data_IF_193991899529
#
_entry.id   IF_193991899529
#
_cell.length_a   1.000
_cell.length_b   1.000
_cell.length_c   1.000
_cell.angle_alpha   90.00
_cell.angle_beta   90.00
_cell.angle_gamma   90.00
#
_symmetry.space_group_name_H-M   'P 1'
#
loop_
_entity.id
_entity.type
_entity.pdbx_description
1 polymer ?
#
# COMPACT_ATOMS: atom_id res chain seq x y z
N UNK A 1 59.26 84.57 -32.56
CA UNK A 1 58.78 83.41 -32.09
C UNK A 1 57.40 83.48 -31.94
N UNK A 2 56.52 82.74 -32.26
CA UNK A 2 55.05 82.73 -32.54
C UNK A 2 54.24 82.01 -31.06
N UNK A 3 53.02 82.82 -30.84
CA UNK A 3 52.39 83.19 -29.46
C UNK A 3 51.68 81.71 -28.84
N UNK A 4 50.48 81.48 -27.93
CA UNK A 4 49.63 82.82 -27.15
C UNK A 4 49.11 82.90 -26.28
N UNK A 5 48.04 83.67 -25.84
CA UNK A 5 46.76 83.93 -24.99
C UNK A 5 46.64 82.67 -24.68
N UNK A 6 46.54 83.15 -23.39
CA UNK A 6 45.30 82.22 -22.36
C UNK A 6 43.94 82.87 -22.25
N UNK A 7 43.08 82.29 -22.88
CA UNK A 7 41.31 82.42 -22.76
C UNK A 7 41.10 81.21 -21.92
N UNK A 8 41.04 82.62 -20.81
CA UNK A 8 39.92 81.62 -20.10
C UNK A 8 38.35 81.70 -20.80
N UNK A 9 38.28 79.74 -20.60
CA UNK A 9 36.81 79.29 -21.11
C UNK A 9 36.21 78.84 -19.52
N UNK A 10 34.65 79.50 -19.60
CA UNK A 10 33.73 79.03 -18.71
C UNK A 10 33.13 78.08 -19.12
N UNK A 11 33.26 77.02 -17.77
CA UNK A 11 32.80 75.87 -18.08
C UNK A 11 31.44 75.82 -17.59
N UNK A 12 30.27 75.37 -17.86
CA UNK A 12 28.79 74.84 -16.88
C UNK A 12 28.95 74.32 -16.13
N UNK A 13 28.83 74.12 -14.93
CA UNK A 13 28.41 73.11 -13.95
C UNK A 13 26.86 72.56 -14.00
N UNK A 14 26.54 71.42 -15.11
CA UNK A 14 26.05 70.32 -15.03
C UNK A 14 25.50 69.37 -13.95
N UNK A 15 24.78 69.84 -13.23
CA UNK A 15 23.76 69.10 -11.95
C UNK A 15 23.59 67.36 -12.83
N UNK A 16 24.17 67.04 -12.15
CA UNK A 16 23.86 65.44 -11.83
C UNK A 16 23.01 65.18 -10.28
N UNK A 17 21.92 65.83 -10.57
CA UNK A 17 21.07 64.54 -9.28
C UNK A 17 20.78 63.16 -10.15
N UNK A 18 21.28 61.99 -10.14
CA UNK A 18 21.12 60.90 -10.21
C UNK A 18 20.01 60.65 -9.17
N UNK A 19 19.10 59.98 -9.70
CA UNK A 19 17.89 59.25 -8.88
C UNK A 19 18.40 57.84 -8.31
N UNK A 20 18.46 57.82 -6.73
CA UNK A 20 18.42 57.04 -6.13
C UNK A 20 16.98 56.50 -6.15
N UNK A 21 16.52 55.93 -6.90
CA UNK A 21 14.99 55.62 -6.75
C UNK A 21 15.38 54.51 -5.64
N UNK A 22 14.89 54.37 -4.74
CA UNK A 22 14.99 53.33 -3.44
C UNK A 22 14.57 51.83 -4.09
N UNK A 23 15.80 50.81 -3.75
CA UNK A 23 15.77 49.53 -4.36
C UNK A 23 14.69 48.89 -3.01
N UNK A 24 14.35 49.41 -2.23
CA UNK A 24 13.57 48.90 -1.31
C UNK A 24 12.27 49.22 -1.67
N UNK A 25 11.69 50.02 -2.32
CA UNK A 25 10.52 50.29 -2.81
C UNK A 25 9.87 49.35 -3.63
N UNK A 26 10.89 48.84 -4.67
CA UNK A 26 10.67 47.81 -6.13
C UNK A 26 10.40 46.24 -5.11
N UNK A 27 10.88 46.11 -4.14
CA UNK A 27 10.93 44.50 -3.27
C UNK A 27 9.83 44.55 -2.53
N UNK A 28 9.35 45.92 -1.84
CA UNK A 28 8.27 46.09 -1.07
C UNK A 28 7.09 45.45 -1.83
N UNK A 29 6.46 46.50 -3.21
CA UNK A 29 5.77 46.05 -4.17
C UNK A 29 5.83 44.68 -4.57
N UNK A 30 6.58 43.97 -4.82
CA UNK A 30 6.77 42.59 -5.22
C UNK A 30 6.24 41.67 -4.24
N UNK A 31 6.52 41.84 -2.86
CA UNK A 31 5.87 41.46 -2.05
C UNK A 31 4.78 41.20 -1.67
N UNK A 32 4.14 42.67 -1.66
CA UNK A 32 2.70 43.01 -1.33
C UNK A 32 1.67 42.32 -2.81
N UNK A 33 2.35 42.50 -3.83
CA UNK A 33 1.58 41.81 -4.86
C UNK A 33 1.57 39.76 -4.53
N UNK A 34 2.82 39.52 -4.24
CA UNK A 34 2.60 37.84 -3.73
C UNK A 34 1.87 37.20 -2.88
N UNK A 35 1.52 38.19 -1.70
CA UNK A 35 0.40 37.67 -0.63
C UNK A 35 -0.85 38.55 -1.10
N UNK A 36 -1.04 39.15 -1.83
CA UNK A 36 -2.44 39.79 -2.73
C UNK A 36 -2.73 38.28 -3.22
N UNK A 37 -1.95 38.03 -4.16
CA UNK A 37 -2.41 36.16 -5.15
C UNK A 37 -2.66 35.40 -3.88
N UNK A 38 -2.04 34.87 -3.21
CA UNK A 38 -1.83 34.12 -2.64
C UNK A 38 -3.11 33.94 -1.43
N UNK A 39 -3.77 35.67 -1.37
CA UNK A 39 -5.40 35.73 -0.79
C UNK A 39 -6.10 35.50 -1.89
N UNK A 40 -5.64 36.17 -3.27
CA UNK A 40 -6.97 35.71 -4.27
C UNK A 40 -7.05 34.46 -4.36
N UNK A 41 -6.23 33.70 -4.38
CA UNK A 41 -6.31 32.29 -4.64
C UNK A 41 -6.87 31.33 -3.99
N UNK A 42 -7.23 31.49 -2.32
CA UNK A 42 -7.49 31.01 -1.24
C UNK A 42 -8.71 31.88 -1.11
N UNK A 43 -9.79 32.91 -1.49
CA UNK A 43 -11.00 33.24 -1.37
C UNK A 43 -12.05 32.71 -2.82
N UNK A 44 -10.93 32.22 -3.81
CA UNK A 44 -11.60 31.58 -4.58
C UNK A 44 -12.88 30.47 -4.76
N UNK A 45 -13.19 29.97 -3.92
CA UNK A 45 -13.51 28.36 -3.69
C UNK A 45 -14.63 28.14 -3.31
N UNK A 46 -15.51 29.06 -2.60
CA UNK A 46 -17.09 29.41 -2.35
C UNK A 46 -17.51 30.27 -2.90
N UNK A 47 -18.14 29.52 -3.98
CA UNK A 47 -19.79 30.25 -4.31
C UNK A 47 -20.46 30.02 -5.84
N UNK A 48 -20.97 29.11 -6.28
CA UNK A 48 -21.96 29.91 -7.61
C UNK A 48 -22.33 29.36 -8.71
N UNK A 49 -23.27 27.90 -8.72
CA UNK A 49 -24.34 27.60 -9.30
C UNK A 49 -24.51 28.74 -10.08
N UNK A 50 -23.88 28.49 -11.61
CA UNK A 50 -25.53 28.86 -12.47
C UNK A 50 -25.61 28.18 -14.09
N UNK A 51 -26.00 27.79 -14.41
CA UNK A 51 -26.74 26.79 -15.38
C UNK A 51 -26.12 27.11 -17.14
N UNK A 52 -25.82 26.14 -17.29
CA UNK A 52 -25.99 26.41 -19.30
C UNK A 52 -26.37 24.92 -19.40
N UNK A 53 -27.65 24.97 -20.40
CA UNK A 53 -28.28 23.36 -20.85
C UNK A 53 -27.48 23.04 -22.28
N UNK A 54 -27.23 22.30 -22.64
CA UNK A 54 -27.60 21.51 -23.76
C UNK A 54 -27.69 19.90 -23.64
N UNK A 55 -28.61 19.55 -24.09
CA UNK A 55 -29.10 18.27 -24.56
C UNK A 55 -28.53 17.26 -25.12
N UNK A 56 -28.54 15.75 -24.54
CA UNK A 56 -28.65 14.71 -25.16
C UNK A 56 -29.24 13.98 -24.40
N UNK A 57 -30.30 13.48 -25.18
CA UNK A 57 -31.29 12.33 -24.07
C UNK A 57 -30.71 10.74 -24.06
N UNK A 58 -30.54 10.38 -23.18
CA UNK A 58 -30.75 9.03 -23.12
C UNK A 58 -31.43 8.39 -21.41
N UNK A 59 -32.91 8.23 -21.37
CA UNK A 59 -33.61 7.75 -20.29
C UNK A 59 -32.58 6.30 -20.12
N UNK A 60 -32.21 6.12 -19.08
CA UNK A 60 -33.50 5.20 -18.31
C UNK A 60 -33.35 5.16 -16.78
N UNK A 61 -34.40 5.82 -15.82
CA UNK A 61 -34.07 6.17 -14.50
C UNK A 61 -34.41 4.67 -13.93
N UNK A 62 -33.25 4.01 -12.30
CA UNK A 62 -34.42 3.33 -11.48
C UNK A 62 -33.24 3.56 -10.24
N UNK A 63 -33.93 4.33 -9.21
CA UNK A 63 -33.90 4.47 -8.22
C UNK A 63 -34.34 3.24 -7.04
N UNK A 64 -33.75 2.80 -6.33
CA UNK A 64 -33.90 2.24 -4.95
C UNK A 64 -33.77 0.90 -4.46
N UNK A 65 -33.10 0.83 -3.71
CA UNK A 65 -32.72 -0.44 -2.81
C UNK A 65 -31.44 -0.95 -2.98
N UNK A 66 -30.38 -1.39 -1.83
CA UNK A 66 -29.53 -1.74 -1.66
C UNK A 66 -29.53 -3.20 -2.21
N UNK A 67 -28.87 -3.83 -2.89
CA UNK A 67 -28.34 -4.71 -3.49
C UNK A 67 -27.43 -5.85 -2.80
N UNK A 68 -26.92 -6.62 -2.50
CA UNK A 68 -25.52 -6.83 -2.27
C UNK A 68 -24.81 -6.87 -3.67
N UNK A 69 -23.45 -7.01 -2.88
CA UNK A 69 -22.48 -7.19 -4.10
C UNK A 69 -22.47 -8.41 -4.88
N UNK A 70 -22.87 -8.48 -6.26
CA UNK A 70 -23.21 -10.09 -6.54
C UNK A 70 -21.85 -10.86 -6.00
N UNK A 71 -21.80 -11.64 -5.33
CA UNK A 71 -20.96 -13.18 -5.01
C UNK A 71 -20.47 -13.34 -6.51
N UNK A 72 -19.50 -13.41 -6.12
CA UNK A 72 -18.72 -13.81 -7.36
C UNK A 72 -19.32 -15.15 -8.20
N UNK A 73 -19.46 -14.72 -9.36
CA UNK A 73 -19.98 -16.18 -10.12
C UNK A 73 -19.02 -17.32 -10.21
N UNK A 74 -19.58 -17.96 -9.24
CA UNK A 74 -19.18 -19.45 -9.29
C UNK A 74 -20.17 -19.12 -10.42
N UNK A 75 -18.85 -19.46 -11.78
CA UNK A 75 -19.20 -20.04 -13.64
C UNK A 75 -20.10 -21.36 -13.08
N UNK A 76 -21.23 -21.74 -12.81
CA UNK A 76 -21.91 -23.16 -13.16
C UNK A 76 -21.92 -23.17 -14.75
N UNK A 77 -20.85 -23.51 -14.92
CA UNK A 77 -20.39 -24.23 -16.04
C UNK A 77 -20.18 -25.35 -16.08
N UNK A 78 -20.72 -26.79 -16.50
CA UNK A 78 -20.47 -27.74 -16.98
C UNK A 78 -19.18 -28.99 -17.11
N UNK A 79 -17.99 -27.40 -17.21
CA UNK A 79 -16.93 -28.00 -17.15
C UNK A 79 -16.56 -28.84 -16.16
N UNK A 80 -15.21 -29.39 -16.79
CA UNK A 80 -14.35 -30.89 -15.73
C UNK A 80 -13.75 -30.03 -14.32
N UNK A 81 -14.59 -30.46 -13.06
CA UNK A 81 -14.13 -29.75 -11.61
C UNK A 81 -12.55 -29.90 -12.01
N UNK A 82 -11.68 -28.28 -12.50
CA UNK A 82 -10.10 -28.51 -12.09
C UNK A 82 -9.99 -29.11 -10.60
N UNK A 83 -8.92 -30.26 -10.56
CA UNK A 83 -8.68 -30.45 -9.46
C UNK A 83 -7.50 -29.50 -8.61
N UNK A 84 -7.80 -28.80 -7.87
CA UNK A 84 -7.11 -28.06 -7.00
C UNK A 84 -6.74 -28.18 -5.67
N UNK A 85 -5.63 -28.12 -5.11
CA UNK A 85 -4.72 -28.64 -4.42
C UNK A 85 -4.86 -27.81 -2.76
N UNK A 86 -5.51 -26.81 -3.24
CA UNK A 86 -6.35 -25.67 -1.98
C UNK A 86 -6.89 -24.81 -2.86
N UNK A 87 -8.21 -24.37 -1.95
CA UNK A 87 -9.40 -23.72 -2.41
C UNK A 87 -9.26 -22.17 -2.34
N UNK A 88 -9.46 -21.62 -3.44
CA UNK A 88 -9.22 -20.18 -3.35
C UNK A 88 -9.83 -19.41 -1.98
N UNK A 89 -8.49 -18.15 -1.81
CA UNK A 89 -9.26 -17.38 -0.46
C UNK A 89 -9.96 -16.32 -0.98
N UNK A 90 -11.29 -16.39 -0.69
CA UNK A 90 -11.99 -14.93 -0.47
C UNK A 90 -12.30 -14.38 0.48
N UNK A 91 -11.06 -13.37 0.85
CA UNK A 91 -11.63 -12.28 1.69
C UNK A 91 -11.69 -10.87 1.01
N UNK A 92 -12.85 -10.41 1.40
CA UNK A 92 -13.32 -8.64 0.65
C UNK A 92 -12.56 -8.06 1.21
N UNK A 93 -11.67 -6.96 0.67
CA UNK A 93 -11.22 -5.40 0.94
C UNK A 93 -12.36 -5.21 2.10
N UNK A 94 -11.40 -4.36 2.78
CA UNK A 94 -12.12 -3.38 4.07
C UNK A 94 -12.91 -2.59 3.50
N UNK A 95 -14.06 -2.05 3.70
CA UNK A 95 -14.76 -1.47 3.44
C UNK A 95 -14.86 0.26 4.13
N UNK A 96 -15.58 1.32 4.08
CA UNK A 96 -15.37 2.41 5.38
C UNK A 96 -16.21 2.19 6.17
N UNK A 97 -15.69 2.39 7.41
CA UNK A 97 -15.35 1.89 8.99
C UNK A 97 -15.08 0.72 9.51
N UNK A 98 -14.86 -0.24 8.54
CA UNK A 98 -13.85 -1.52 8.99
C UNK A 98 -12.41 -1.13 9.59
N UNK A 99 -11.89 -1.87 10.54
CA UNK A 99 -10.72 -0.95 11.44
C UNK A 99 -9.57 -0.66 10.66
N UNK A 100 -9.25 -1.06 8.98
CA UNK A 100 -8.14 -1.38 8.50
C UNK A 100 -8.50 -0.56 7.11
N UNK A 101 -9.53 -0.03 7.06
CA UNK A 101 -9.77 1.14 6.27
C UNK A 101 -9.16 2.08 6.14
N UNK A 102 -8.49 2.73 5.73
CA UNK A 102 -7.84 3.91 5.38
C UNK A 102 -8.43 5.45 4.82
N UNK A 103 -7.92 5.29 3.22
CA UNK A 103 -9.40 6.39 3.01
C UNK A 103 -9.30 5.82 1.50
N UNK A 104 -10.45 5.82 0.78
CA UNK A 104 -10.78 6.06 -0.63
C UNK A 104 -10.61 7.45 -1.03
N UNK A 105 -10.17 7.77 -2.61
CA UNK A 105 -9.64 8.90 -2.89
C UNK A 105 -11.60 9.57 -3.61
N UNK A 106 -11.52 10.60 -3.51
CA UNK A 106 -13.22 11.40 -3.62
C UNK A 106 -13.38 11.28 -5.21
N UNK A 107 -12.15 10.36 -6.15
CA UNK A 107 -13.06 10.02 -7.52
C UNK A 107 -13.03 9.15 -7.83
N UNK A 108 -12.74 8.28 -6.41
CA UNK A 108 -12.93 6.77 -6.44
C UNK A 108 -11.80 6.11 -7.63
N UNK A 109 -10.75 7.06 -7.56
CA UNK A 109 -9.28 6.50 -8.09
C UNK A 109 -8.53 4.94 -7.95
N UNK A 110 -8.60 5.28 -6.25
CA UNK A 110 -7.75 4.23 -5.60
C UNK A 110 -8.45 4.16 -4.19
N UNK A 111 -8.26 2.65 -3.59
CA UNK A 111 -8.86 2.15 -1.95
C UNK A 111 -7.36 2.31 -1.56
N UNK A 112 -7.14 2.73 -0.09
CA UNK A 112 -5.98 2.50 0.79
C UNK A 112 -6.68 2.25 2.06
N UNK A 113 -6.18 0.88 1.83
CA UNK A 113 -6.08 0.43 3.72
C UNK A 113 -4.70 0.33 3.94
N UNK A 114 -5.01 0.31 5.72
CA UNK A 114 -3.86 0.39 6.75
C UNK A 114 -2.85 -1.70 6.39
N UNK A 115 -1.99 -1.19 5.35
CA UNK A 115 -0.95 -2.00 6.01
C UNK A 115 -0.44 -2.41 7.31
N UNK A 116 -0.50 -3.70 7.76
CA UNK A 116 0.43 -3.51 9.11
C UNK A 116 2.17 -3.70 9.01
N UNK A 117 2.46 -3.90 7.67
CA UNK A 117 3.58 -3.61 7.22
C UNK A 117 3.97 -2.85 6.75
N UNK A 118 3.64 -1.25 6.18
CA UNK A 118 3.23 -0.12 6.15
C UNK A 118 4.12 0.68 6.98
N UNK A 119 5.58 1.17 6.55
CA UNK A 119 6.94 1.65 7.42
C UNK A 119 7.17 3.08 6.27
N UNK A 120 7.15 3.99 7.51
CA UNK A 120 7.54 5.26 7.00
C UNK A 120 9.05 5.45 7.66
N UNK A 121 9.80 5.83 6.50
CA UNK A 121 11.22 6.11 6.44
C UNK A 121 11.15 7.58 7.29
N UNK A 122 12.69 7.35 8.55
CA UNK A 122 12.38 8.37 9.42
C UNK A 122 14.13 8.62 9.66
N UNK A 123 14.54 9.84 9.05
CA UNK A 123 14.16 11.11 8.32
C UNK A 123 13.38 10.75 6.80
N UNK A 124 11.90 11.38 6.88
CA UNK A 124 11.09 11.15 5.35
C UNK A 124 12.52 12.08 4.31
N UNK A 125 12.67 11.22 3.68
CA UNK A 125 14.18 12.00 2.81
C UNK A 125 13.65 12.08 1.64
N UNK A 126 11.87 11.46 0.61
CA UNK A 126 11.86 12.02 -0.52
C UNK A 126 10.12 11.91 -0.68
N UNK A 127 9.61 11.93 -1.73
CA UNK A 127 8.22 11.65 -2.00
C UNK A 127 8.01 10.14 -2.47
N UNK A 128 9.35 9.65 -2.78
CA UNK A 128 9.05 8.01 -3.53
C UNK A 128 8.78 7.04 -2.15
N UNK A 129 7.62 6.39 -3.01
CA UNK A 129 6.92 5.12 -2.15
C UNK A 129 7.25 3.74 -3.27
N UNK A 130 7.26 2.81 -2.60
CA UNK A 130 7.38 1.34 -3.29
C UNK A 130 6.83 -0.07 -2.70
N UNK A 131 5.97 -0.97 -3.27
CA UNK A 131 5.29 -2.33 -2.61
C UNK A 131 5.93 -3.26 -3.33
N UNK A 132 6.48 -4.24 -2.39
CA UNK A 132 6.83 -5.77 -2.84
C UNK A 132 6.12 -6.63 -2.48
N UNK A 133 5.10 -7.54 -3.29
CA UNK A 133 4.69 -8.79 -2.72
C UNK A 133 4.53 -9.86 -3.35
N UNK A 134 4.65 -10.22 -2.83
CA UNK A 134 4.03 -12.33 -3.53
C UNK A 134 2.89 -12.75 -3.16
N UNK A 135 2.43 -13.33 -4.04
CA UNK A 135 0.97 -14.00 -4.42
C UNK A 135 0.90 -15.41 -4.85
N UNK A 136 0.76 -16.35 -4.13
CA UNK A 136 0.44 -17.78 -4.21
C UNK A 136 -0.90 -17.86 -4.90
N UNK A 137 -0.82 -18.55 -6.32
CA UNK A 137 -1.72 -19.15 -6.91
C UNK A 137 -2.18 -20.81 -6.77
N UNK A 138 -3.49 -21.23 -6.73
CA UNK A 138 -3.33 -22.54 -7.29
C UNK A 138 -3.05 -22.54 -8.28
N UNK A 139 -3.63 -23.97 -9.24
CA UNK A 139 -3.79 -24.43 -10.35
C UNK A 139 -4.83 -24.14 -11.63
N UNK A 140 -5.77 -23.89 -10.53
CA UNK A 140 -7.08 -22.94 -11.25
C UNK A 140 -6.42 -21.33 -11.46
N UNK A 141 -5.14 -20.56 -10.92
CA UNK A 141 -4.98 -19.87 -11.19
C UNK A 141 -5.76 -18.76 -9.81
N UNK A 142 -6.01 -18.78 -8.85
CA UNK A 142 -6.87 -18.30 -7.82
C UNK A 142 -5.84 -18.01 -6.73
N UNK A 143 -6.16 -17.10 -5.99
CA UNK A 143 -5.55 -16.68 -4.73
C UNK A 143 -5.60 -17.72 -3.50
N UNK A 144 -4.03 -18.22 -2.61
CA UNK A 144 -4.28 -19.09 -1.59
C UNK A 144 -3.54 -18.69 -0.56
N UNK A 145 -3.50 -18.94 0.76
CA UNK A 145 -3.35 -19.18 1.83
C UNK A 145 -1.69 -20.02 1.99
N UNK A 146 -1.62 -21.03 1.34
CA UNK A 146 -0.39 -22.10 1.22
C UNK A 146 -0.55 -22.86 2.36
N UNK A 147 -1.73 -23.60 2.74
CA UNK A 147 -1.95 -24.19 4.05
C UNK A 147 -1.28 -25.72 3.46
N UNK A 148 -1.54 -26.04 1.82
CA UNK A 148 -1.21 -26.93 1.18
C UNK A 148 0.21 -26.73 1.54
N UNK A 149 1.16 -26.25 1.83
CA UNK A 149 2.60 -26.27 2.10
C UNK A 149 2.86 -25.67 3.05
N UNK A 150 3.06 -26.55 3.68
CA UNK A 150 3.50 -25.23 5.67
C UNK A 150 4.95 -25.85 5.72
N UNK A 151 5.31 -24.36 5.99
CA UNK A 151 6.68 -24.53 6.63
C UNK A 151 7.97 -24.04 5.45
N UNK A 152 6.79 -23.62 4.01
CA UNK A 152 7.48 -23.37 3.03
C UNK A 152 8.26 -22.06 3.35
N UNK A 153 9.32 -21.28 2.52
CA UNK A 153 9.84 -19.90 2.81
C UNK A 153 9.76 -19.47 1.57
N UNK A 154 9.23 -18.31 0.66
CA UNK A 154 9.61 -17.51 -0.35
C UNK A 154 10.36 -16.35 0.45
N UNK A 155 11.80 -16.33 -0.47
CA UNK A 155 12.61 -14.84 0.50
C UNK A 155 13.36 -14.20 -0.88
N UNK A 156 12.63 -12.59 -1.07
CA UNK A 156 13.27 -11.96 -1.91
C UNK A 156 14.24 -11.37 -1.77
N UNK A 157 15.34 -11.26 -2.04
CA UNK A 157 16.62 -10.37 -1.93
C UNK A 157 16.41 -9.11 -2.01
N UNK A 158 16.69 -8.40 -0.98
CA UNK A 158 16.95 -6.55 -0.94
C UNK A 158 17.97 -6.22 -1.58
N UNK A 159 18.11 -5.25 -1.94
CA UNK A 159 19.73 -4.34 -1.49
C UNK A 159 19.80 -3.10 -1.15
N UNK A 160 20.97 -2.85 -0.79
CA UNK A 160 21.40 -1.70 0.36
C UNK A 160 20.09 -0.22 0.51
N UNK A 161 19.60 -0.52 -0.65
CA UNK A 161 18.31 0.76 -0.73
C UNK A 161 16.99 0.37 0.32
N UNK A 162 17.08 -0.71 1.11
CA UNK A 162 15.99 -1.52 1.51
C UNK A 162 16.64 -1.88 2.90
N UNK A 163 18.13 -1.95 3.14
CA UNK A 163 18.32 -2.51 4.10
C UNK A 163 18.34 -1.87 5.79
N UNK A 164 17.47 -0.48 5.68
CA UNK A 164 17.37 0.65 7.25
C UNK A 164 15.65 -0.12 7.25
N UNK A 165 14.87 -1.33 6.73
CA UNK A 165 13.49 -2.00 6.86
C UNK A 165 14.35 -3.19 7.42
N UNK A 166 13.69 -3.33 8.61
CA UNK A 166 14.31 -5.07 9.34
C UNK A 166 13.69 -6.10 8.80
N UNK A 167 12.35 -5.91 8.47
CA UNK A 167 11.52 -7.02 7.83
C UNK A 167 11.77 -6.91 6.18
N UNK A 168 12.19 -5.64 5.45
CA UNK A 168 12.23 -6.14 4.25
C UNK A 168 13.65 -6.40 3.59
N UNK A 169 15.02 -6.62 4.31
CA UNK A 169 16.05 -6.79 4.23
C UNK A 169 16.54 -8.43 4.69
N UNK A 170 16.10 -9.55 4.09
CA UNK A 170 15.61 -10.06 2.87
C UNK A 170 13.88 -9.60 3.15
N UNK A 171 12.93 -9.62 1.88
CA UNK A 171 11.79 -9.74 2.09
C UNK A 171 11.57 -11.54 2.45
N UNK A 172 10.58 -11.43 3.20
CA UNK A 172 10.48 -13.01 3.64
C UNK A 172 8.99 -13.16 3.94
N UNK A 173 8.35 -14.73 3.33
CA UNK A 173 7.15 -14.84 3.58
C UNK A 173 7.19 -16.33 3.91
N UNK A 174 6.54 -16.85 5.05
CA UNK A 174 6.38 -17.86 5.61
C UNK A 174 5.06 -18.69 5.17
N UNK A 175 4.67 -20.03 4.94
CA UNK A 175 3.39 -20.37 4.27
C UNK A 175 2.93 -21.32 5.41
N UNK A 176 2.00 -21.53 6.17
CA UNK A 176 0.63 -20.90 5.52
C UNK A 176 0.64 -19.76 6.20
N UNK A 177 0.49 -18.27 5.31
CA UNK A 177 -0.05 -17.44 5.65
C UNK A 177 -0.83 -16.97 6.78
N UNK A 178 -1.34 -17.79 7.18
CA UNK A 178 -2.62 -18.05 8.46
C UNK A 178 -1.80 -18.18 9.42
N UNK A 179 -1.03 -18.75 9.63
CA UNK A 179 -0.05 -19.01 10.52
C UNK A 179 0.98 -17.59 11.21
N UNK A 180 1.02 -17.47 10.36
CA UNK A 180 2.68 -16.56 10.25
C UNK A 180 2.68 -14.75 10.49
N UNK A 181 1.23 -14.31 9.61
CA UNK A 181 0.91 -13.33 9.63
C UNK A 181 -0.53 -13.23 10.50
N UNK A 182 -1.05 -12.34 11.37
CA UNK A 182 -2.54 -11.85 11.60
C UNK A 182 -3.25 -10.86 10.81
N UNK A 183 -2.47 -10.58 8.88
CA UNK A 183 -3.24 -10.24 8.21
C UNK A 183 -2.32 -11.37 7.32
N UNK A 184 -3.09 -12.21 6.89
CA UNK A 184 -2.16 -13.18 5.55
C UNK A 184 -2.22 -13.10 4.06
N UNK A 185 -3.12 -12.00 3.63
CA UNK A 185 -3.29 -10.88 2.04
C UNK A 185 -3.51 -9.57 2.81
N UNK A 186 -3.39 -8.79 2.45
CA UNK A 186 -3.08 -7.43 2.80
C UNK A 186 -3.36 -6.88 1.41
N UNK A 187 -3.35 -6.98 0.39
CA UNK A 187 -3.32 -6.40 -0.88
C UNK A 187 -4.82 -6.73 -2.02
N UNK A 188 -4.90 -5.69 -2.44
CA UNK A 188 -5.68 -6.53 -3.65
C UNK A 188 -5.07 -5.96 -4.99
N UNK A 189 -4.28 -6.84 -5.68
CA UNK A 189 -3.44 -6.54 -6.80
C UNK A 189 -3.99 -6.63 -8.27
N UNK A 190 -5.06 -7.89 -8.24
CA UNK A 190 -5.54 -8.33 -9.57
C UNK A 190 -7.01 -8.03 -9.39
N UNK A 191 -7.51 -7.80 -10.21
CA UNK A 191 -8.70 -8.38 -10.89
C UNK A 191 -9.60 -7.03 -12.00
N UNK A 192 -10.54 -7.66 -12.52
CA UNK A 192 -11.32 -7.13 -14.12
C UNK A 192 -12.33 -6.32 -13.54
N UNK A 193 -12.59 -5.68 -12.47
CA UNK A 193 -13.80 -5.22 -11.59
C UNK A 193 -13.77 -3.83 -12.40
N UNK A 194 -14.94 -3.31 -13.47
CA UNK A 194 -14.40 -1.98 -13.82
C UNK A 194 -15.46 -1.19 -13.40
N UNK A 195 -16.05 -1.69 -11.68
CA UNK A 195 -16.93 -1.17 -11.18
C UNK A 195 -15.87 -0.61 -9.40
N UNK A 196 -15.01 -1.16 -9.83
CA UNK A 196 -14.09 -1.08 -8.88
C UNK A 196 -12.90 -0.07 -8.77
N UNK A 197 -12.21 0.66 -8.33
CA UNK A 197 -11.01 1.59 -8.35
C UNK A 197 -10.13 0.57 -8.91
N UNK A 198 -9.94 -0.25 -7.69
CA UNK A 198 -8.28 -1.55 -7.99
C UNK A 198 -8.76 -2.60 -7.73
N UNK A 199 -8.47 -3.60 -8.69
CA UNK A 199 -8.74 -5.10 -8.17
C UNK A 199 -9.93 -5.81 -8.60
N UNK A 200 -10.41 -7.10 -7.80
CA UNK A 200 -11.82 -7.09 -8.05
C UNK A 200 -12.78 -7.38 -6.81
N UNK A 201 -11.69 -6.34 -5.53
CA UNK A 201 -12.59 -6.34 -4.15
C UNK A 201 -11.95 -7.32 -3.17
N UNK A 202 -11.25 -8.32 -3.72
CA UNK A 202 -10.26 -9.53 -2.84
C UNK A 202 -8.98 -9.19 -2.95
N UNK A 203 -8.51 -9.27 -1.18
CA UNK A 203 -7.29 -9.38 -1.07
C UNK A 203 -6.61 -10.86 -1.87
N UNK A 204 -5.69 -10.48 -2.19
CA UNK A 204 -4.82 -11.58 -2.90
C UNK A 204 -3.28 -12.02 -2.58
N UNK A 205 -3.00 -10.83 -2.54
CA UNK A 205 -1.55 -10.79 -2.33
C UNK A 205 -0.98 -10.15 -0.75
N UNK A 206 0.30 -10.93 -0.34
CA UNK A 206 1.14 -10.48 0.60
C UNK A 206 2.06 -9.75 0.43
N UNK A 207 2.05 -7.95 1.26
CA UNK A 207 2.72 -7.26 0.92
C UNK A 207 3.63 -6.63 1.93
N UNK A 208 4.70 -5.83 1.67
CA UNK A 208 5.40 -5.02 2.53
C UNK A 208 5.42 -3.54 1.57
N UNK A 209 5.54 -2.41 2.45
CA UNK A 209 4.99 -0.98 1.49
C UNK A 209 6.21 -0.37 2.33
N UNK A 210 6.62 0.90 1.65
CA UNK A 210 7.59 1.55 2.02
C UNK A 210 7.70 2.88 1.52
N UNK A 211 8.12 4.33 2.37
CA UNK A 211 7.76 5.68 1.84
C UNK A 211 8.87 6.13 2.19
N UNK A 212 9.06 7.42 1.54
CA UNK A 212 10.03 8.29 2.20
C UNK A 212 11.61 8.20 1.59
N UNK A 213 11.98 7.42 0.06
CA UNK A 213 12.45 7.15 -0.51
C UNK A 213 13.18 8.20 -1.41
N UNK A 214 13.95 8.82 -1.36
CA UNK A 214 14.85 9.98 -2.21
C UNK A 214 13.97 10.03 -3.80
N UNK A 215 13.74 10.81 -4.89
CA UNK A 215 13.50 10.44 -6.14
C UNK A 215 14.13 10.00 -6.95
N UNK A 216 15.47 9.72 -6.90
CA UNK A 216 15.99 9.47 -7.45
C UNK A 216 16.78 8.51 -7.08
N UNK A 217 16.32 7.67 -6.32
CA UNK A 217 16.89 6.07 -5.35
C UNK A 217 16.52 4.86 -6.42
N UNK A 218 17.57 4.58 -6.58
CA UNK A 218 17.19 2.72 -6.58
C UNK A 218 16.92 1.98 -6.32
N UNK A 219 15.55 0.82 -6.26
CA UNK A 219 15.30 0.05 -5.61
C UNK A 219 15.77 -1.06 -6.12
N UNK A 220 16.52 -2.22 -5.73
CA UNK A 220 16.73 -3.45 -6.00
C UNK A 220 16.26 -4.37 -5.38
N UNK A 221 15.87 -5.63 -5.98
CA UNK A 221 15.05 -6.95 -5.42
C UNK A 221 16.15 -8.05 -6.34
N UNK A 222 16.25 -8.82 -5.46
CA UNK A 222 16.54 -10.43 -6.46
C UNK A 222 15.65 -10.78 -6.48
N UNK A 223 16.24 -12.07 -7.42
CA UNK A 223 15.49 -13.84 -7.72
C UNK A 223 15.26 -13.81 -6.78
N UNK A 224 13.69 -14.05 -6.42
CA UNK A 224 12.67 -15.03 -5.90
C UNK A 224 13.43 -16.76 -4.92
N UNK A 225 13.52 -16.92 -3.86
CA UNK A 225 14.15 -18.05 -3.47
C UNK A 225 12.72 -18.77 -3.03
N UNK A 226 12.82 -19.89 -3.04
CA UNK A 226 11.67 -20.90 -2.89
C UNK A 226 12.52 -22.19 -1.77
N UNK A 227 12.45 -21.83 -0.80
CA UNK A 227 12.94 -23.09 0.24
C UNK A 227 11.84 -23.77 1.19
N UNK A 228 12.39 -25.04 1.40
CA UNK A 228 11.63 -25.80 2.48
C UNK A 228 10.89 -26.85 1.95
N UNK A 229 9.93 -27.87 3.35
CA UNK A 229 9.69 -29.00 2.24
C UNK A 229 9.08 -29.50 1.16
N UNK A 230 8.15 -28.18 1.22
CA UNK A 230 7.48 -28.42 -0.39
C UNK A 230 7.63 -27.25 -1.39
N UNK A 231 9.02 -26.89 -1.54
CA UNK A 231 9.26 -26.20 -2.05
C UNK A 231 9.48 -26.81 -3.80
N UNK A 232 9.30 -27.65 -4.11
CA UNK A 232 9.28 -28.63 -5.00
C UNK A 232 8.02 -28.76 -5.57
N UNK A 233 7.09 -27.90 -4.62
CA UNK A 233 5.07 -27.92 -5.17
C UNK A 233 5.36 -26.47 -5.80
N UNK A 234 6.14 -25.41 -5.68
CA UNK A 234 5.58 -23.54 -5.78
C UNK A 234 6.76 -23.89 -6.70
N UNK A 235 5.92 -23.12 -8.17
CA UNK A 235 6.68 -22.55 -9.40
C UNK A 235 6.86 -21.42 -9.28
N UNK A 236 7.66 -20.94 -9.53
CA UNK A 236 7.90 -19.48 -9.82
C UNK A 236 7.80 -18.90 -10.93
N UNK A 237 6.34 -18.39 -10.82
CA UNK A 237 5.93 -17.91 -12.55
C UNK A 237 6.83 -16.90 -13.10
N UNK A 238 6.84 -15.83 -12.13
CA UNK A 238 7.88 -14.67 -12.83
C UNK A 238 7.45 -13.31 -11.95
N UNK A 239 7.92 -12.32 -12.58
CA UNK A 239 7.21 -11.13 -11.72
C UNK A 239 6.62 -10.18 -12.63
N UNK A 240 6.15 -9.08 -11.76
CA UNK A 240 4.90 -8.32 -12.83
C UNK A 240 5.47 -6.77 -12.01
N UNK A 241 6.29 -6.02 -12.38
CA UNK A 241 6.82 -5.11 -12.05
C UNK A 241 6.42 -3.71 -13.27
N UNK A 242 5.75 -3.12 -12.50
CA UNK A 242 5.47 -1.65 -12.73
C UNK A 242 6.39 -0.45 -11.99
N UNK A 243 7.20 -0.10 -12.58
CA UNK A 243 8.16 1.39 -12.41
C UNK A 243 7.68 2.32 -12.65
N UNK A 244 7.26 3.47 -12.21
CA UNK A 244 7.05 4.77 -12.11
C UNK A 244 5.65 5.02 -12.53
N UNK A 245 4.57 4.23 -12.16
CA UNK A 245 3.10 4.03 -12.39
C UNK A 245 2.20 3.77 -11.40
N UNK A 246 0.90 4.16 -11.31
CA UNK A 246 -0.18 3.48 -10.15
C UNK A 246 -0.19 2.48 -10.81
N UNK A 247 -0.19 1.17 -9.99
CA UNK A 247 -1.04 -0.35 -10.41
C UNK A 247 -2.17 -0.05 -11.25
N UNK A 248 -1.85 -0.91 -12.11
CA UNK A 248 -3.22 -1.55 -13.37
C UNK A 248 -3.62 -2.77 -12.47
N UNK A 249 -4.67 -2.82 -11.95
CA UNK A 249 -5.33 -4.25 -11.47
C UNK A 249 -5.56 -5.32 -12.86
N UNK A 250 -6.14 -4.43 -13.26
CA UNK A 250 -6.55 -5.29 -14.92
C UNK A 250 -5.86 -6.31 -15.39
N UNK A 251 -5.16 -6.97 -14.75
CA UNK A 251 -4.05 -7.68 -14.96
C UNK A 251 -4.33 -9.39 -14.59
N UNK A 252 -4.26 -10.56 -15.55
CA UNK A 252 -4.12 -11.88 -15.07
C UNK A 252 -2.59 -12.16 -14.86
N UNK A 253 -1.91 -12.57 -13.57
CA UNK A 253 -1.07 -12.54 -13.16
C UNK A 253 -0.16 -13.97 -13.53
N UNK A 254 -0.91 -14.64 -14.19
CA UNK A 254 0.35 -15.23 -15.14
C UNK A 254 0.38 -15.93 -16.48
N UNK A 255 -0.44 -14.44 -16.73
CA UNK A 255 -0.08 -14.28 -18.41
C UNK A 255 0.92 -12.79 -18.64
N UNK A 256 0.78 -12.16 -17.07
CA UNK A 256 1.37 -10.97 -17.44
C UNK A 256 3.02 -10.88 -16.49
N UNK A 257 3.29 -11.46 -16.07
CA UNK A 257 4.22 -12.20 -15.10
C UNK A 257 5.60 -12.60 -16.22
N UNK A 258 6.64 -11.70 -15.78
CA UNK A 258 7.83 -12.20 -17.18
C UNK A 258 9.76 -12.72 -15.65
N UNK A 259 10.08 -13.39 -16.94
CA UNK A 259 10.98 -13.71 -15.91
C UNK A 259 11.97 -12.19 -15.43
N UNK A 260 12.79 -13.05 -14.51
CA UNK A 260 13.62 -12.16 -13.61
C UNK A 260 14.07 -11.03 -14.27
N UNK A 261 15.04 -11.69 -15.40
CA UNK A 261 16.08 -10.98 -16.10
C UNK A 261 15.18 -9.92 -17.09
N UNK A 262 13.78 -10.32 -17.54
CA UNK A 262 13.21 -9.60 -18.11
C UNK A 262 12.23 -8.13 -17.15
N UNK A 263 12.50 -8.71 -15.85
CA UNK A 263 11.79 -7.58 -14.93
C UNK A 263 12.75 -6.84 -15.12
N UNK A 264 14.30 -7.32 -14.76
CA UNK A 264 15.50 -6.44 -14.14
C UNK A 264 15.71 -5.96 -13.36
N UNK A 265 15.11 -6.81 -11.91
CA UNK A 265 15.55 -6.84 -10.79
C UNK A 265 15.58 -5.37 -9.89
N UNK A 266 14.67 -4.54 -10.49
CA UNK A 266 14.60 -3.09 -9.63
C UNK A 266 14.47 -2.31 -10.21
N UNK A 267 14.17 -0.80 -9.67
CA UNK A 267 13.88 0.49 -10.42
C UNK A 267 14.20 1.72 -9.99
N UNK A 268 14.44 2.81 -10.59
CA UNK A 268 15.05 3.97 -10.50
C UNK A 268 13.81 5.50 -10.42
N UNK A 269 13.85 5.60 -9.40
CA UNK A 269 12.76 6.81 -9.49
C UNK A 269 12.69 7.88 -10.24
N UNK A 270 11.57 8.80 -10.46
CA UNK A 270 12.26 9.87 -11.04
C UNK A 270 11.33 10.83 -10.59
N UNK A 271 11.13 12.20 -11.13
CA UNK A 271 10.45 13.28 -10.40
C UNK A 271 9.11 13.69 -10.33
N UNK A 272 9.06 12.77 -11.62
CA UNK A 272 6.77 12.58 -11.69
C UNK A 272 6.48 11.23 -11.76
N UNK A 273 7.56 10.43 -11.42
CA UNK A 273 7.65 8.46 -10.54
C UNK A 273 7.66 8.16 -9.78
N UNK A 274 7.02 8.48 -8.50
CA UNK A 274 7.24 8.45 -7.10
C UNK A 274 6.65 6.91 -6.80
N UNK A 275 6.12 6.04 -7.37
CA UNK A 275 5.70 5.06 -6.67
C UNK A 275 6.30 3.91 -7.63
N UNK A 276 7.06 2.54 -7.33
CA UNK A 276 7.05 1.68 -7.97
C UNK A 276 6.84 0.28 -7.23
N UNK A 277 6.09 -0.84 -7.90
CA UNK A 277 5.70 -1.87 -7.87
C UNK A 277 6.24 -3.15 -8.35
N UNK A 278 6.46 -4.40 -7.46
CA UNK A 278 6.71 -5.49 -7.99
C UNK A 278 5.83 -6.45 -7.62
N UNK A 279 5.57 -7.44 -8.27
CA UNK A 279 4.26 -8.71 -7.76
C UNK A 279 5.29 -9.98 -7.81
N UNK A 280 5.65 -10.64 -7.17
CA UNK A 280 6.51 -11.93 -7.51
C UNK A 280 5.09 -12.87 -7.52
N UNK A 281 4.78 -13.72 -9.18
CA UNK A 281 4.05 -14.58 -8.73
C UNK A 281 4.29 -15.92 -8.48
N UNK A 282 3.64 -16.69 -8.27
CA UNK A 282 3.65 -18.36 -7.44
C UNK A 282 2.59 -19.24 -7.52
N UNK A 283 2.40 -20.00 -8.35
CA UNK A 283 1.74 -21.43 -8.54
C UNK A 283 1.86 -22.55 -7.93
N UNK A 284 1.26 -23.17 -7.35
CA UNK A 284 0.88 -24.32 -6.94
C UNK A 284 1.23 -25.77 -7.87
N UNK A 285 1.99 -26.35 -8.02
CA UNK A 285 2.37 -27.65 -8.90
C UNK A 285 1.10 -28.85 -8.60
N UNK A 286 0.30 -29.14 -8.98
CA UNK A 286 -0.78 -29.86 -8.87
C UNK A 286 -0.12 -31.63 -9.28
N UNK A 287 0.67 -31.40 -10.38
CA UNK A 287 1.42 -32.40 -10.22
C UNK A 287 2.35 -33.48 -9.03
N UNK A 288 2.64 -32.44 -8.24
CA UNK A 288 3.54 -32.85 -7.07
C UNK A 288 2.77 -33.53 -5.63
N UNK A 289 3.06 -34.60 -5.48
CA UNK A 289 2.30 -35.49 -4.41
C UNK A 289 1.97 -34.94 -2.99
N UNK A 290 1.31 -33.88 -3.49
CA UNK A 290 0.24 -32.56 -2.32
C UNK A 290 -0.41 -34.27 -1.36
N UNK A 291 -0.43 -34.39 -0.21
CA UNK A 291 -0.99 -34.83 0.60
C UNK A 291 -2.24 -34.53 0.68
N UNK A 292 -3.45 -34.23 0.03
CA UNK A 292 -4.55 -34.02 0.04
C UNK A 292 -4.85 -34.88 1.14
N UNK A 293 -5.89 -33.78 2.52
CA UNK A 293 -6.33 -33.95 3.71
C UNK A 293 -7.16 -34.54 3.19
N UNK A 294 -8.21 -35.95 3.04
CA UNK A 294 -9.31 -37.03 2.54
C UNK A 294 -10.30 -36.93 4.02
N UNK A 295 -10.07 -35.94 4.99
CA UNK A 295 -11.15 -36.27 5.76
C UNK A 295 -12.29 -35.47 6.17
N UNK A 296 -12.40 -35.22 4.19
CA UNK A 296 -13.91 -35.56 4.27
C UNK A 296 -14.73 -36.06 3.92
N UNK A 297 -14.23 -37.56 4.14
CA UNK A 297 -15.23 -38.63 3.91
C UNK A 297 -16.65 -38.43 4.04
N UNK A 298 -17.16 -38.21 3.12
CA UNK A 298 -18.60 -38.03 3.60
C UNK A 298 -19.19 -39.21 4.17
N UNK A 299 -19.20 -39.27 5.57
CA UNK A 299 -19.81 -40.52 6.16
C UNK A 299 -21.03 -40.82 6.32
N UNK A 300 -21.13 -41.72 4.98
CA UNK A 300 -22.20 -42.78 4.82
C UNK A 300 -22.42 -44.13 6.18
N UNK A 301 -22.01 -43.52 7.34
CA UNK A 301 -22.55 -44.53 8.61
C UNK A 301 -23.29 -45.09 8.70
N UNK A 302 -24.13 -46.08 8.03
CA UNK A 302 -24.92 -46.80 8.18
C UNK A 302 -24.97 -47.68 9.16
N UNK A 303 -25.14 -47.26 10.44
CA UNK A 303 -25.06 -47.68 12.06
C UNK A 303 -26.35 -48.69 11.99
N UNK A 304 -26.09 -49.98 11.79
CA UNK A 304 -26.88 -50.63 12.33
C UNK A 304 -25.99 -52.10 12.60
N UNK A 305 -25.98 -52.57 14.11
CA UNK A 305 -25.99 -53.67 14.55
C UNK A 305 -25.51 -53.93 16.05
N UNK A 306 -26.54 -54.00 16.99
CA UNK A 306 -25.99 -55.02 17.88
C UNK A 306 -25.00 -55.86 18.63
N UNK A 307 -24.37 -56.19 20.19
CA UNK A 307 -23.58 -57.40 20.19
C UNK A 307 -23.41 -56.69 21.65
N UNK A 308 -23.90 -57.48 22.81
CA UNK A 308 -23.40 -57.49 24.25
C UNK A 308 -21.87 -58.28 24.20
N UNK A 309 -21.17 -57.75 25.36
CA UNK A 309 -20.44 -58.03 26.54
C UNK A 309 -19.47 -56.84 27.11
N UNK A 310 -19.76 -56.61 28.41
CA UNK A 310 -19.81 -57.25 29.80
C UNK A 310 -18.00 -57.47 30.32
N UNK A 311 -17.80 -57.06 31.00
CA UNK A 311 -17.24 -57.02 32.60
C UNK A 311 -16.08 -56.00 32.54
N UNK A 312 -16.53 -54.91 33.44
CA UNK A 312 -14.95 -54.64 34.77
C UNK A 312 -14.24 -55.71 35.21
N UNK A 313 -13.02 -55.33 35.93
CA UNK A 313 -12.61 -54.93 36.91
C UNK A 313 -11.24 -54.28 37.09
N UNK A 314 -11.12 -53.38 37.71
CA UNK A 314 -10.68 -52.98 39.12
C UNK A 314 -9.12 -52.72 38.88
N UNK A 315 -8.89 -51.90 39.81
CA UNK A 315 -7.47 -51.63 41.16
C UNK A 315 -6.27 -50.96 40.62
N UNK A 316 -5.88 -49.68 41.37
CA UNK A 316 -4.65 -49.00 41.68
C UNK A 316 -4.41 -47.88 41.12
N UNK A 317 -4.72 -47.30 42.40
CA UNK A 317 -3.64 -46.37 43.55
C UNK A 317 -2.85 -45.77 42.59
N UNK A 318 -1.93 -44.43 42.87
CA UNK A 318 -2.01 -44.02 44.32
C UNK A 318 -1.19 -42.78 43.18
N UNK A 319 -1.23 -41.42 44.74
CA UNK A 319 -0.74 -40.58 44.89
C UNK A 319 -0.32 -39.17 44.09
N UNK A 320 -0.75 -37.97 44.93
CA UNK A 320 -0.13 -36.84 45.12
C UNK A 320 0.50 -35.94 43.78
N UNK A 321 -0.29 -34.56 43.60
CA UNK A 321 0.04 -33.60 44.75
C UNK A 321 -1.28 -32.52 44.62
N UNK A 322 -1.38 -32.28 45.88
CA UNK A 322 -2.10 -30.99 46.45
C UNK A 322 -1.09 -29.24 45.70
N UNK A 323 -1.73 -28.70 45.53
CA UNK A 323 -2.06 -27.58 46.36
C UNK A 323 -1.16 -26.31 46.81
N UNK A 324 -1.15 -25.12 45.72
CA UNK A 324 -1.31 -23.99 46.46
C UNK A 324 -1.21 -22.37 45.44
N UNK A 325 -2.15 -22.24 45.17
CA UNK A 325 -2.32 -20.59 45.48
C UNK A 325 -1.51 -19.62 45.03
N UNK A 326 -1.80 -18.72 43.71
CA UNK A 326 -2.24 -17.12 44.57
C UNK A 326 -2.73 -16.64 42.96
N UNK A 327 -3.92 -16.65 42.79
CA UNK A 327 -4.35 -15.35 43.61
C UNK A 327 -3.95 -13.69 42.34
N UNK A 328 -4.78 -13.17 41.76
CA UNK A 328 -5.23 -11.60 41.79
C UNK A 328 -4.21 -11.17 41.08
N UNK A 329 -4.81 -10.05 39.69
CA UNK A 329 -5.58 -8.93 39.77
C UNK A 329 -5.70 -8.52 38.09
N UNK A 330 -6.70 -8.70 38.33
CA UNK A 330 -7.76 -7.62 36.77
C UNK A 330 -6.97 -6.40 36.94
N UNK A 331 -6.80 -5.63 35.63
CA UNK A 331 -6.89 -4.34 35.69
C UNK A 331 -7.29 -4.01 34.00
N UNK A 332 -8.68 -4.02 34.22
CA UNK A 332 -9.49 -3.47 32.92
C UNK A 332 -8.64 -1.95 33.02
N UNK A 333 -8.30 -1.18 32.35
CA UNK A 333 -8.31 0.52 32.64
C UNK A 333 -7.86 0.51 31.09
N UNK A 334 -8.62 1.23 30.27
CA UNK A 334 -8.56 1.39 28.63
C UNK A 334 -7.98 2.67 28.30
N UNK A 335 -6.56 3.34 27.90
CA UNK A 335 -6.33 4.56 26.88
C UNK A 335 -5.98 3.98 25.73
N UNK A 336 -7.02 4.28 25.07
CA UNK A 336 -6.81 5.02 23.36
C UNK A 336 -5.99 6.26 23.45
N UNK A 337 -4.49 5.72 22.85
CA UNK A 337 -3.59 6.64 23.00
C UNK A 337 -4.02 7.19 21.07
N UNK A 338 -4.75 7.83 22.03
CA UNK A 338 -5.48 8.88 20.26
C UNK A 338 -4.43 10.06 20.52
N UNK A 339 -2.95 10.06 19.78
CA UNK A 339 -1.89 10.96 19.19
C UNK A 339 -3.27 12.04 18.89
N UNK A 340 -2.50 13.59 19.89
CA UNK A 340 -3.01 14.69 19.71
C UNK A 340 -2.74 14.95 18.59
N UNK A 341 -3.57 15.31 17.59
CA UNK A 341 -2.97 16.01 16.39
C UNK A 341 -3.02 17.55 16.61
N UNK A 342 -1.60 17.97 16.28
CA UNK A 342 -0.97 18.97 16.17
C UNK A 342 -1.43 19.81 14.94
N UNK A 343 -2.88 19.96 15.36
CA UNK A 343 -3.90 20.76 14.06
C UNK A 343 -3.04 22.48 13.32
N UNK A 344 -2.77 22.44 12.57
CA UNK A 344 -2.10 23.71 11.69
C UNK A 344 -1.65 25.05 12.75
N UNK A 345 -2.36 25.16 13.13
CA UNK A 345 -2.35 26.13 14.72
C UNK A 345 -1.21 26.81 15.13
N UNK A 346 -0.13 25.17 15.60
CA UNK A 346 1.35 25.57 15.76
C UNK A 346 2.63 26.51 14.44
N UNK A 347 2.24 25.75 13.47
CA UNK A 347 2.99 25.84 12.13
C UNK A 347 2.52 28.07 11.99
N UNK A 348 1.14 27.93 11.92
CA UNK A 348 0.95 29.67 11.54
C UNK A 348 1.66 30.33 12.33
N UNK A 349 1.69 30.00 13.76
CA UNK A 349 2.22 30.84 15.11
C UNK A 349 3.80 30.82 14.87
N UNK A 350 4.67 29.83 14.43
CA UNK A 350 5.74 29.97 14.23
C UNK A 350 5.63 30.79 13.04
N UNK A 351 5.23 30.58 12.13
CA UNK A 351 5.61 31.49 10.52
C UNK A 351 5.70 33.24 10.77
N UNK A 352 4.10 33.25 11.69
CA UNK A 352 4.22 34.69 12.21
C UNK A 352 5.23 35.19 12.87
N UNK A 353 5.96 34.26 13.96
CA UNK A 353 6.81 34.79 14.66
C UNK A 353 8.13 35.13 13.47
N UNK A 354 8.67 34.14 12.57
CA UNK A 354 9.88 34.41 11.87
C UNK A 354 9.58 35.68 11.18
N UNK A 355 8.16 35.81 10.72
CA UNK A 355 7.99 37.16 10.02
C UNK A 355 8.33 38.52 10.62
N UNK A 356 7.95 38.24 12.06
CA UNK A 356 7.93 39.69 12.97
C UNK A 356 9.53 40.09 12.81
N UNK A 357 10.59 38.50 13.25
CA UNK A 357 11.68 38.49 13.89
C UNK A 357 12.75 39.02 12.23
N UNK A 358 12.08 38.54 11.58
CA UNK A 358 12.56 39.39 10.19
C UNK A 358 12.80 40.64 9.77
N UNK A 359 10.50 41.08 10.17
CA UNK A 359 10.84 42.50 10.08
C UNK A 359 11.60 43.39 10.94
N UNK A 360 11.82 42.88 12.11
CA UNK A 360 12.67 43.88 13.27
C UNK A 360 14.21 43.76 13.35
N UNK A 361 14.85 42.76 12.20
CA UNK A 361 16.26 43.07 11.71
C UNK A 361 16.57 44.88 11.74
N UNK A 362 17.29 45.42 12.10
CA UNK A 362 17.58 46.95 11.83
C UNK A 362 18.66 47.31 10.21
#
# INVERSE_FOLDING_TARGET
MTPPDRRQSSHPTRSRRSRFASLHSIAFVALVLLIGVVVALSVGAVGGASASASAIASASASEETGQPVPAVQESESDDETVYVSEEAVVEPVPEEGDPYFEMEDPDGEWISYTNPRDEYRMPYLGDASGKMCVTLLNEAGQPVEGTSVPGTTVTVPTGESLSWHDDVDPFVVEYPLSEHYNRPLDADQFGTSADLPQGDGYLDSHCIEWHGLPEDETVEYGEAQIEGPHADQIDLVGYIEQPHESWETDIDPLESAVSYEEAGGGWTYHPDGSHGQVVVVLQLDGDADIPVDQDEELGDEAVDTDGERDENPDDGADDSTNDDSSESNGTDDGATDTVPGFGVLPVLAALGALLIAALRRP
#
